data_IF_499651808757
#
_entry.id   IF_499651808757
#
_cell.length_a   1.000
_cell.length_b   1.000
_cell.length_c   1.000
_cell.angle_alpha   90.00
_cell.angle_beta   90.00
_cell.angle_gamma   90.00
#
_symmetry.space_group_name_H-M   'P 1'
#
loop_
_entity.id
_entity.type
_entity.pdbx_description
1 polymer ?
#
# COMPACT_ATOMS: atom_id res chain seq x y z
N UNK A 1 -28.94 1.48 14.53
CA UNK A 1 -28.40 0.31 14.17
C UNK A 1 -27.42 0.87 14.13
N UNK A 2 -25.99 0.81 15.15
CA UNK A 2 -24.69 0.95 14.61
C UNK A 2 -24.10 -0.07 13.59
N UNK A 3 -23.65 0.37 12.47
CA UNK A 3 -22.46 -0.46 11.54
C UNK A 3 -21.63 -0.33 12.20
N UNK A 4 -20.92 -1.43 12.16
CA UNK A 4 -18.85 -1.66 12.77
C UNK A 4 -18.70 -2.40 11.07
N UNK A 5 -17.31 -1.86 11.06
CA UNK A 5 -16.41 -2.58 10.41
C UNK A 5 -16.55 -3.96 10.29
N UNK A 6 -16.71 -4.91 11.27
CA UNK A 6 -16.60 -6.18 11.27
C UNK A 6 -18.02 -6.46 10.50
N UNK A 7 -19.13 -5.76 10.79
CA UNK A 7 -20.53 -5.95 10.10
C UNK A 7 -20.58 -6.21 8.43
N UNK A 8 -19.68 -5.31 7.78
CA UNK A 8 -19.32 -5.12 6.65
C UNK A 8 -18.49 -5.64 6.25
N UNK A 9 -17.78 -6.88 6.76
CA UNK A 9 -16.62 -7.54 6.39
C UNK A 9 -15.12 -7.49 6.40
N UNK A 10 -15.20 -6.51 7.23
CA UNK A 10 -13.25 -6.22 7.72
C UNK A 10 -13.62 -6.52 9.18
N UNK A 11 -12.80 -7.40 9.22
CA UNK A 11 -12.38 -7.49 10.45
C UNK A 11 -11.21 -7.21 10.90
N UNK A 12 -11.05 -6.01 11.75
CA UNK A 12 -9.51 -5.20 11.94
C UNK A 12 -8.22 -6.37 12.48
N UNK A 13 -8.76 -7.36 13.52
CA UNK A 13 -8.66 -8.38 13.71
C UNK A 13 -7.98 -9.58 13.57
N UNK A 14 -8.19 -10.04 12.59
CA UNK A 14 -8.25 -10.97 11.74
C UNK A 14 -7.33 -10.36 10.59
N UNK A 15 -7.58 -9.23 10.35
CA UNK A 15 -6.33 -8.85 9.13
C UNK A 15 -5.12 -8.40 9.48
N UNK A 16 -4.98 -7.74 11.08
CA UNK A 16 -3.88 -7.56 12.06
C UNK A 16 -3.22 -9.20 12.09
N UNK A 17 -3.83 -10.07 12.39
CA UNK A 17 -3.22 -11.56 12.39
C UNK A 17 -2.47 -12.03 11.02
N UNK A 18 -3.26 -11.64 10.02
CA UNK A 18 -2.85 -12.18 8.74
C UNK A 18 -2.10 -11.36 7.95
N UNK A 19 -1.93 -10.21 8.79
CA UNK A 19 -0.45 -9.25 8.24
C UNK A 19 0.41 -10.04 8.74
N UNK A 20 0.00 -10.07 10.29
CA UNK A 20 1.52 -10.38 11.16
C UNK A 20 2.32 -12.03 10.13
N UNK A 21 1.64 -12.63 9.91
CA UNK A 21 1.57 -14.13 9.05
C UNK A 21 2.78 -13.80 7.85
N UNK A 22 1.83 -13.11 6.90
CA UNK A 22 2.66 -12.48 5.76
C UNK A 22 3.63 -11.62 6.07
N UNK A 23 3.99 -10.59 7.05
CA UNK A 23 5.22 -10.42 7.44
C UNK A 23 6.10 -11.33 7.64
N UNK A 24 6.09 -12.36 8.40
CA UNK A 24 7.25 -13.28 8.45
C UNK A 24 7.52 -13.41 7.35
N UNK A 25 7.02 -13.81 6.81
CA UNK A 25 7.19 -14.59 5.23
C UNK A 25 8.01 -14.22 4.39
N UNK A 26 7.52 -12.69 4.51
CA UNK A 26 7.98 -11.57 3.65
C UNK A 26 9.29 -10.78 3.94
N UNK A 27 9.25 -11.00 5.41
CA UNK A 27 10.61 -10.88 6.11
C UNK A 27 11.83 -11.39 5.91
N UNK A 28 11.47 -13.05 5.75
CA UNK A 28 12.36 -13.84 5.79
C UNK A 28 12.96 -13.47 4.30
N UNK A 29 12.31 -13.25 3.09
CA UNK A 29 12.72 -13.08 1.64
C UNK A 29 13.77 -11.71 1.64
N UNK A 30 13.73 -10.86 2.10
CA UNK A 30 14.77 -9.66 2.63
C UNK A 30 15.82 -9.93 2.40
N UNK A 31 16.52 -10.86 2.90
CA UNK A 31 18.37 -11.55 3.32
C UNK A 31 18.14 -12.24 2.11
N UNK A 32 17.98 -12.38 1.14
CA UNK A 32 17.69 -13.64 0.18
C UNK A 32 18.39 -12.31 -1.52
N UNK A 33 18.10 -11.13 -0.66
CA UNK A 33 18.48 -9.77 -2.08
C UNK A 33 19.70 -9.71 -2.09
N UNK A 34 20.51 -9.98 -2.77
CA UNK A 34 21.50 -9.42 -3.57
C UNK A 34 22.12 -8.48 -4.02
N UNK A 35 21.24 -7.76 -4.91
CA UNK A 35 21.20 -6.81 -5.55
C UNK A 35 20.65 -4.79 -5.18
N UNK A 36 20.07 -5.62 -3.94
CA UNK A 36 19.13 -3.95 -3.23
C UNK A 36 18.98 -4.86 -1.95
N UNK A 37 19.44 -3.48 -0.76
CA UNK A 37 19.23 -3.76 0.45
C UNK A 37 17.86 -3.43 1.12
N UNK A 38 16.92 -4.12 1.62
CA UNK A 38 15.71 -3.38 1.74
C UNK A 38 15.81 -2.38 3.00
N UNK A 39 15.46 -1.14 2.85
CA UNK A 39 15.69 -0.05 3.84
C UNK A 39 14.47 -0.02 5.28
N UNK A 40 13.41 -0.15 4.53
CA UNK A 40 12.07 -0.90 5.27
C UNK A 40 11.11 -1.90 5.13
N UNK A 41 11.23 -2.34 6.26
CA UNK A 41 10.36 -3.91 6.08
C UNK A 41 9.01 -4.02 6.16
N UNK A 42 8.50 -4.94 5.97
CA UNK A 42 6.84 -5.12 5.86
C UNK A 42 5.85 -4.11 6.86
N UNK A 43 4.99 -3.54 6.85
CA UNK A 43 4.12 -2.76 7.58
C UNK A 43 4.31 -1.34 7.29
N UNK A 44 5.04 -0.97 6.42
CA UNK A 44 4.57 0.51 5.66
C UNK A 44 4.30 0.03 4.33
N UNK A 45 3.48 1.44 3.77
CA UNK A 45 2.81 1.79 2.84
C UNK A 45 3.59 1.74 1.61
N UNK A 46 4.79 1.67 1.70
CA UNK A 46 6.04 1.88 0.22
C UNK A 46 6.85 0.77 0.80
N UNK A 47 6.95 -0.13 -0.35
CA UNK A 47 8.22 -0.83 0.27
C UNK A 47 9.60 0.10 -0.80
N UNK A 48 10.65 -0.06 0.37
CA UNK A 48 11.79 1.59 0.50
C UNK A 48 13.08 0.50 0.08
N UNK A 49 13.89 0.46 -0.73
CA UNK A 49 14.93 -0.08 -1.17
C UNK A 49 16.14 0.85 -1.26
N UNK A 50 17.59 0.57 -0.39
CA UNK A 50 18.87 1.40 -0.90
C UNK A 50 19.09 0.49 -2.40
N UNK A 51 19.24 1.75 -3.16
CA UNK A 51 20.20 1.74 -4.59
C UNK A 51 21.62 2.36 -4.58
N UNK A 52 22.56 2.21 -4.89
CA UNK A 52 24.09 3.02 -5.38
C UNK A 52 23.80 4.31 -4.96
N UNK A 53 24.56 5.13 -4.63
CA UNK A 53 24.91 6.48 -4.65
C UNK A 53 23.86 7.09 -3.35
N UNK A 54 23.89 6.34 -2.21
CA UNK A 54 23.14 6.50 -1.17
C UNK A 54 21.72 7.17 -1.31
N UNK A 55 20.94 6.28 -2.11
CA UNK A 55 19.53 6.87 -2.63
C UNK A 55 18.75 5.71 -2.34
N UNK A 56 17.27 6.04 -2.53
CA UNK A 56 16.58 5.13 -1.91
C UNK A 56 15.12 4.92 -3.22
N UNK A 57 14.98 3.77 -3.35
CA UNK A 57 13.42 3.43 -3.84
C UNK A 57 12.25 3.46 -3.01
N UNK A 58 11.61 3.86 -3.61
CA UNK A 58 9.84 4.32 -2.96
C UNK A 58 9.27 3.35 -3.77
N UNK A 59 8.76 2.30 -3.57
CA UNK A 59 7.50 1.76 -4.45
C UNK A 59 6.39 1.42 -4.03
N UNK A 60 5.18 1.59 -4.34
CA UNK A 60 4.16 1.85 -3.91
C UNK A 60 3.19 0.98 -5.00
N UNK A 61 2.06 0.00 -4.47
CA UNK A 61 0.97 0.08 -5.12
C UNK A 61 -0.20 -0.41 -4.22
N UNK A 62 -1.12 -0.37 -5.42
CA UNK A 62 -2.85 0.27 -4.02
C UNK A 62 -3.86 -0.05 -5.18
N UNK A 63 -5.13 -0.55 -4.72
CA UNK A 63 -6.17 -1.07 -5.21
C UNK A 63 -6.94 -0.02 -5.26
N UNK A 64 -7.89 0.23 -5.98
CA UNK A 64 -9.27 1.71 -6.25
C UNK A 64 -10.42 1.67 -4.78
N UNK A 65 -10.12 0.19 -4.27
CA UNK A 65 -10.79 0.32 -3.32
C UNK A 65 -12.33 0.03 -3.63
N UNK A 66 -13.50 0.33 -2.45
CA UNK A 66 -14.74 0.32 -2.54
C UNK A 66 -15.42 0.97 -3.06
N UNK A 67 -15.14 1.93 -4.18
CA UNK A 67 -15.28 2.41 -5.87
C UNK A 67 -15.76 1.25 -6.78
N UNK A 68 -15.08 0.45 -6.59
CA UNK A 68 -15.31 -1.03 -7.73
C UNK A 68 -16.74 -1.17 -7.61
N UNK A 69 -17.25 -1.11 -6.44
CA UNK A 69 -18.66 -1.53 -6.44
C UNK A 69 -19.64 -1.06 -6.59
N UNK A 70 -19.23 0.60 -6.52
CA UNK A 70 -20.16 1.26 -7.16
C UNK A 70 -20.21 1.38 -8.59
N UNK A 71 -19.05 1.09 -9.37
CA UNK A 71 -18.45 0.94 -10.75
C UNK A 71 -19.87 -0.25 -11.77
N UNK A 72 -19.28 -1.25 -10.50
CA UNK A 72 -20.10 -2.25 -10.77
C UNK A 72 -21.70 -2.35 -10.81
N UNK A 73 -22.22 -1.62 -9.77
CA UNK A 73 -23.54 -1.50 -9.53
C UNK A 73 -24.16 -0.65 -10.74
N UNK A 74 -23.36 0.63 -11.08
CA UNK A 74 -23.55 1.48 -12.60
C UNK A 74 -23.27 0.73 -13.79
N UNK A 75 -22.31 -0.35 -13.66
CA UNK A 75 -21.81 -0.93 -15.07
C UNK A 75 -20.43 -0.05 -15.29
N UNK A 76 -20.22 0.46 -15.35
CA UNK A 76 -19.55 2.09 -15.58
C UNK A 76 -18.01 1.99 -15.38
N UNK A 77 -16.98 1.78 -16.08
CA UNK A 77 -15.44 1.13 -15.84
C UNK A 77 -14.72 2.15 -16.43
N UNK A 78 -14.92 3.22 -17.19
CA UNK A 78 -14.20 3.62 -18.16
C UNK A 78 -13.61 5.11 -17.49
N UNK A 79 -13.91 4.99 -15.98
CA UNK A 79 -12.84 6.26 -15.36
C UNK A 79 -12.36 5.28 -14.37
N UNK A 80 -12.81 4.53 -13.63
CA UNK A 80 -12.12 3.98 -12.54
C UNK A 80 -10.66 3.81 -12.84
N UNK A 81 -9.73 3.53 -13.69
CA UNK A 81 -8.54 3.76 -14.33
C UNK A 81 -8.06 4.79 -13.72
N UNK A 82 -8.59 5.92 -14.09
CA UNK A 82 -7.93 7.61 -13.36
C UNK A 82 -8.26 7.37 -11.72
N UNK A 83 -9.11 6.69 -10.89
CA UNK A 83 -8.99 6.68 -9.60
C UNK A 83 -8.02 5.88 -9.16
N UNK A 84 -7.98 4.58 -9.81
CA UNK A 84 -6.58 3.67 -9.44
C UNK A 84 -5.24 4.82 -9.45
N UNK A 85 -4.69 5.63 -10.01
CA UNK A 85 -3.96 6.29 -10.58
C UNK A 85 -3.89 7.11 -9.39
N UNK A 86 -4.83 7.97 -9.33
CA UNK A 86 -4.96 8.96 -8.39
C UNK A 86 -4.91 8.41 -6.32
N UNK A 87 -5.23 6.71 -6.56
CA UNK A 87 -5.27 6.54 -5.27
C UNK A 87 -3.85 6.22 -4.99
N UNK A 88 -2.66 5.70 -5.66
CA UNK A 88 -1.57 5.32 -5.76
C UNK A 88 -0.76 6.31 -5.62
N UNK A 89 -1.01 7.72 -6.36
CA UNK A 89 0.04 8.79 -6.44
C UNK A 89 -0.12 9.92 -4.82
N UNK A 90 -1.52 9.89 -4.91
CA UNK A 90 -2.05 11.05 -3.81
C UNK A 90 -1.66 9.89 -2.09
N UNK A 91 -1.90 8.91 -1.93
CA UNK A 91 -1.23 8.22 -1.27
C UNK A 91 -0.04 7.99 -0.27
N UNK A 92 0.78 8.11 -1.72
CA UNK A 92 2.46 7.76 -1.25
C UNK A 92 2.61 9.65 -1.41
N UNK A 93 2.13 10.17 -2.27
CA UNK A 93 3.13 11.50 -2.22
C UNK A 93 3.04 12.60 -1.05
N UNK A 94 1.50 12.39 -1.10
CA UNK A 94 0.84 13.61 -0.15
C UNK A 94 0.94 13.03 1.52
N UNK A 95 0.95 12.03 1.61
CA UNK A 95 1.10 11.24 3.22
C UNK A 95 1.56 10.81 4.04
N UNK A 96 2.74 9.84 3.00
CA UNK A 96 4.20 9.31 3.30
C UNK A 96 4.83 9.52 3.34
N UNK A 97 5.26 10.32 1.62
CA UNK A 97 6.59 11.35 1.75
C UNK A 97 6.65 12.74 1.84
N UNK A 98 6.89 12.87 3.07
CA UNK A 98 7.78 14.35 3.27
C UNK A 98 8.68 14.43 2.55
N UNK A 99 8.36 15.76 1.15
CA UNK A 99 9.46 15.55 0.10
C UNK A 99 10.24 17.17 1.47
N UNK A 100 11.55 16.84 0.96
CA UNK A 100 12.05 18.62 2.15
C UNK A 100 11.92 20.04 1.05
N UNK A 101 10.70 20.52 1.79
CA UNK A 101 10.74 21.72 1.08
C UNK A 101 11.98 22.85 1.72
N UNK A 102 12.92 22.41 0.28
CA UNK A 102 13.76 24.16 0.44
C UNK A 102 12.69 24.82 0.37
N UNK A 103 13.31 25.79 1.59
CA UNK A 103 12.61 27.14 2.00
C UNK A 103 13.95 28.01 1.68
#
# INVERSE_FOLDING_TARGET
MVTTYKKVGVDIAEIKKSQGAIGRIISSTHRTQKLAKVAHGFGHYAGIVEIPGNKFLATHTDGVGTKIEIANLYKKYNTIGIDLVAMCVNAVSYTHLTLPTNR
#
